data_IF_099255722968
#
_entry.id   IF_099255722968
#
_cell.length_a   1.000
_cell.length_b   1.000
_cell.length_c   1.000
_cell.angle_alpha   90.00
_cell.angle_beta   90.00
_cell.angle_gamma   90.00
#
_symmetry.space_group_name_H-M   'P 1'
#
loop_
_entity.id
_entity.type
_entity.pdbx_description
1 polymer ?
#
# COMPACT_ATOMS: atom_id res chain seq x y z
N UNK A 1 -46.93 -28.29 -15.78
CA UNK A 1 -45.95 -29.21 -14.98
C UNK A 1 -45.16 -28.76 -14.19
N UNK A 2 -45.14 -29.87 -12.97
CA UNK A 2 -44.14 -29.11 -12.03
C UNK A 2 -43.09 -28.83 -12.44
N UNK A 3 -41.86 -27.62 -11.71
CA UNK A 3 -41.20 -27.44 -12.26
C UNK A 3 -40.05 -28.34 -11.41
N UNK A 4 -39.25 -28.79 -12.02
CA UNK A 4 -38.26 -29.87 -11.48
C UNK A 4 -37.26 -29.72 -11.58
N UNK A 5 -37.06 -29.68 -9.92
CA UNK A 5 -35.26 -28.81 -8.97
C UNK A 5 -34.36 -30.27 -9.92
N UNK A 6 -33.46 -29.84 -9.87
CA UNK A 6 -32.35 -30.67 -11.06
C UNK A 6 -30.70 -29.81 -9.97
N UNK A 7 -30.16 -31.08 -9.52
CA UNK A 7 -29.60 -30.99 -8.72
C UNK A 7 -28.16 -31.23 -9.05
N UNK A 8 -27.11 -30.12 -9.08
CA UNK A 8 -25.60 -30.90 -9.79
C UNK A 8 -25.08 -30.39 -8.50
N UNK A 9 -23.99 -31.30 -8.89
CA UNK A 9 -22.90 -31.05 -7.27
C UNK A 9 -21.83 -30.34 -8.33
N UNK A 10 -21.29 -28.93 -7.85
CA UNK A 10 -20.00 -28.28 -8.17
C UNK A 10 -19.58 -27.10 -7.44
N UNK A 11 -18.99 -26.79 -7.31
CA UNK A 11 -18.45 -25.68 -6.91
C UNK A 11 -18.31 -24.30 -7.80
N UNK A 12 -19.26 -23.26 -7.22
CA UNK A 12 -19.84 -21.94 -7.61
C UNK A 12 -19.18 -21.00 -6.70
N UNK A 13 -17.95 -20.15 -7.05
CA UNK A 13 -17.38 -19.04 -5.70
C UNK A 13 -18.54 -18.08 -5.73
N UNK A 14 -19.45 -17.37 -6.92
CA UNK A 14 -20.47 -16.55 -6.86
C UNK A 14 -21.43 -17.10 -7.08
N UNK A 15 -22.81 -16.35 -7.05
CA UNK A 15 -23.93 -16.49 -7.61
C UNK A 15 -23.99 -15.52 -8.74
N UNK A 16 -24.59 -15.51 -9.81
CA UNK A 16 -24.82 -15.03 -10.90
C UNK A 16 -25.97 -15.47 -11.43
N UNK A 17 -26.51 -13.83 -12.90
CA UNK A 17 -27.88 -13.89 -13.23
C UNK A 17 -27.26 -14.03 -14.62
N UNK A 18 -28.15 -15.37 -15.43
CA UNK A 18 -27.91 -15.45 -17.10
C UNK A 18 -29.38 -15.77 -17.39
N UNK A 19 -29.96 -14.71 -18.06
CA UNK A 19 -30.79 -14.84 -18.66
C UNK A 19 -32.33 -14.82 -17.57
N UNK A 20 -33.15 -15.58 -17.72
CA UNK A 20 -34.01 -15.88 -16.91
C UNK A 20 -33.46 -16.90 -15.52
N UNK A 21 -32.64 -17.15 -15.96
CA UNK A 21 -31.77 -18.32 -14.24
C UNK A 21 -31.20 -17.34 -13.34
N UNK A 22 -31.33 -17.31 -12.19
CA UNK A 22 -30.83 -17.12 -11.28
C UNK A 22 -30.18 -18.03 -10.24
N UNK A 23 -28.89 -17.68 -10.37
CA UNK A 23 -27.76 -18.77 -9.49
C UNK A 23 -27.00 -18.45 -8.13
N UNK A 24 -27.47 -18.94 -7.14
CA UNK A 24 -26.99 -18.41 -5.52
C UNK A 24 -26.14 -19.31 -5.28
N UNK A 25 -25.23 -19.08 -4.36
CA UNK A 25 -24.15 -19.85 -4.20
C UNK A 25 -24.01 -19.69 -2.64
N UNK A 26 -23.35 -20.44 -2.02
CA UNK A 26 -23.41 -20.26 -0.49
C UNK A 26 -22.71 -19.37 0.41
N UNK A 27 -21.99 -18.63 -0.31
CA UNK A 27 -21.59 -17.34 -0.17
C UNK A 27 -22.32 -16.20 -0.17
N UNK A 28 -23.69 -16.62 -1.28
CA UNK A 28 -24.61 -15.42 -1.44
C UNK A 28 -25.54 -15.12 -0.26
N UNK A 29 -25.84 -16.11 0.55
CA UNK A 29 -26.60 -16.82 1.84
C UNK A 29 -26.25 -16.58 3.31
N UNK A 30 -25.09 -16.79 3.08
CA UNK A 30 -24.07 -16.35 4.23
C UNK A 30 -22.84 -15.16 3.87
N UNK A 31 -23.40 -14.18 4.75
CA UNK A 31 -22.32 -13.48 5.24
C UNK A 31 -20.96 -13.60 5.57
N UNK A 32 -20.37 -15.00 4.80
CA UNK A 32 -18.92 -15.61 5.03
C UNK A 32 -18.23 -14.02 5.89
N UNK A 33 -18.13 -13.27 6.11
CA UNK A 33 -16.96 -12.81 6.73
C UNK A 33 -15.70 -13.31 6.52
N UNK A 34 -15.32 -13.09 5.36
CA UNK A 34 -14.31 -13.34 4.73
C UNK A 34 -13.28 -12.74 6.01
N UNK A 35 -12.81 -13.91 6.84
CA UNK A 35 -11.50 -14.02 7.40
C UNK A 35 -10.64 -13.98 6.07
N UNK A 36 -9.57 -12.62 6.40
CA UNK A 36 -8.73 -11.38 5.38
C UNK A 36 -8.06 -12.64 6.54
N UNK A 37 -7.14 -13.95 6.13
CA UNK A 37 -6.11 -14.34 6.24
C UNK A 37 -5.10 -13.59 5.31
N UNK A 38 -4.30 -12.96 6.45
CA UNK A 38 -3.20 -11.96 6.13
C UNK A 38 -2.28 -13.50 5.58
N UNK A 39 -2.29 -14.13 4.30
CA UNK A 39 -1.44 -14.90 3.92
C UNK A 39 0.18 -13.74 3.83
N UNK A 40 0.76 -13.45 5.19
CA UNK A 40 1.91 -12.66 4.95
C UNK A 40 2.92 -13.69 3.92
N UNK A 41 2.93 -12.92 2.50
CA UNK A 41 4.15 -13.54 1.82
C UNK A 41 5.29 -13.06 2.43
N UNK A 42 5.85 -13.92 3.36
CA UNK A 42 7.66 -13.07 2.85
C UNK A 42 8.15 -13.43 1.59
N UNK A 43 7.91 -12.84 0.96
CA UNK A 43 8.41 -12.66 -0.63
C UNK A 43 10.15 -12.73 -0.40
N UNK A 44 10.44 -13.35 -0.24
CA UNK A 44 11.66 -13.66 -0.63
C UNK A 44 12.07 -14.50 -2.32
N UNK A 45 11.12 -14.37 -3.14
CA UNK A 45 11.48 -14.27 -4.22
C UNK A 45 10.12 -14.20 -4.76
N UNK A 46 10.09 -14.51 -6.33
CA UNK A 46 8.53 -14.26 -7.04
C UNK A 46 8.04 -15.93 -7.18
N UNK A 47 6.42 -16.03 -7.35
CA UNK A 47 6.10 -17.59 -7.15
C UNK A 47 6.34 -17.80 -8.54
N UNK A 48 6.49 -19.38 -8.19
CA UNK A 48 6.33 -20.09 -10.02
C UNK A 48 5.00 -20.59 -10.25
N UNK A 49 4.65 -20.10 -11.22
CA UNK A 49 3.32 -20.52 -12.00
C UNK A 49 3.98 -21.67 -12.72
N UNK A 50 4.95 -21.99 -12.79
CA UNK A 50 5.34 -23.63 -13.90
C UNK A 50 6.81 -23.83 -13.71
N UNK A 51 7.18 -25.09 -14.35
CA UNK A 51 8.59 -25.31 -14.40
C UNK A 51 9.24 -24.12 -15.70
N UNK A 52 8.34 -23.82 -16.59
CA UNK A 52 9.31 -22.81 -17.81
C UNK A 52 9.96 -21.92 -17.09
N UNK A 53 9.36 -21.32 -15.85
CA UNK A 53 9.80 -19.64 -15.17
C UNK A 53 10.92 -19.97 -14.31
N UNK A 54 11.36 -21.03 -14.57
CA UNK A 54 13.08 -21.77 -13.40
C UNK A 54 13.95 -22.20 -15.07
N UNK A 55 15.05 -21.38 -15.45
CA UNK A 55 16.46 -21.58 -15.85
C UNK A 55 17.38 -22.51 -15.33
N UNK A 56 18.01 -23.26 -15.73
CA UNK A 56 18.75 -24.59 -15.26
C UNK A 56 20.09 -23.12 -14.38
N UNK A 57 20.67 -23.49 -13.12
CA UNK A 57 21.28 -22.62 -12.21
C UNK A 57 20.74 -21.07 -11.99
N UNK A 58 19.44 -21.32 -11.48
CA UNK A 58 18.51 -19.96 -11.09
C UNK A 58 18.73 -20.52 -9.67
N UNK A 59 18.73 -19.64 -8.57
CA UNK A 59 18.46 -19.92 -7.58
C UNK A 59 17.23 -19.71 -7.03
N UNK A 60 16.93 -20.74 -6.41
CA UNK A 60 15.64 -20.63 -5.87
C UNK A 60 15.20 -21.28 -4.26
N UNK A 61 14.22 -20.72 -3.61
CA UNK A 61 13.95 -20.76 -2.15
C UNK A 61 13.02 -22.01 -1.97
N UNK A 62 13.39 -22.56 -0.91
CA UNK A 62 12.43 -23.93 -0.40
C UNK A 62 11.76 -23.33 0.72
N UNK A 63 10.81 -23.45 0.77
CA UNK A 63 10.03 -22.64 2.13
C UNK A 63 10.25 -23.80 3.36
N UNK A 64 10.95 -25.17 3.73
CA UNK A 64 11.36 -25.72 4.80
C UNK A 64 13.31 -25.58 4.57
N UNK A 65 13.49 -25.71 3.62
CA UNK A 65 15.20 -26.25 3.42
C UNK A 65 15.99 -24.82 3.24
N UNK A 66 15.15 -23.49 2.72
CA UNK A 66 16.21 -22.11 1.80
C UNK A 66 16.54 -22.30 0.63
N UNK A 67 17.94 -21.21 0.75
CA UNK A 67 18.00 -21.16 -0.83
C UNK A 67 19.23 -22.25 -1.11
N UNK A 68 18.67 -22.74 -2.60
CA UNK A 68 19.52 -23.28 -2.75
C UNK A 68 19.41 -23.10 -4.35
N UNK A 69 20.14 -24.29 -5.61
CA UNK A 69 20.10 -23.96 -6.63
C UNK A 69 19.45 -24.61 -7.86
N UNK A 70 18.89 -24.57 -8.92
CA UNK A 70 18.03 -25.75 -9.32
C UNK A 70 19.06 -26.27 -10.18
N UNK A 71 18.33 -27.41 -10.66
CA UNK A 71 19.32 -28.18 -11.18
C UNK A 71 18.29 -28.85 -12.48
N UNK A 72 17.22 -28.70 -12.72
CA UNK A 72 16.30 -28.94 -13.55
C UNK A 72 15.28 -30.42 -12.67
N UNK A 73 14.33 -30.66 -13.85
CA UNK A 73 13.79 -31.82 -13.43
C UNK A 73 14.34 -33.77 -14.07
N UNK A 74 13.63 -33.84 -12.95
CA UNK A 74 14.63 -35.57 -12.79
C UNK A 74 13.45 -36.19 -12.39
N UNK A 75 13.27 -37.69 -13.34
CA UNK A 75 11.94 -38.63 -13.30
C UNK A 75 12.56 -39.68 -12.64
N UNK A 76 12.17 -40.11 -11.17
CA UNK A 76 12.82 -41.03 -10.24
C UNK A 76 11.55 -42.24 -10.38
N UNK A 77 11.84 -43.39 -10.25
CA UNK A 77 11.07 -44.53 -10.13
C UNK A 77 11.10 -45.44 -8.89
N UNK A 78 10.45 -45.32 -8.28
CA UNK A 78 10.08 -46.08 -6.81
C UNK A 78 9.23 -47.16 -6.91
N UNK A 79 9.56 -48.35 -6.65
CA UNK A 79 8.28 -49.39 -6.94
C UNK A 79 8.05 -49.31 -7.94
N UNK A 80 8.27 -49.37 -9.22
CA UNK A 80 7.83 -49.22 -10.87
C UNK A 80 7.19 -48.02 -11.17
N UNK A 81 6.74 -47.13 -10.18
CA UNK A 81 6.31 -45.97 -10.39
C UNK A 81 7.22 -44.57 -10.88
N UNK A 82 7.10 -44.40 -11.99
CA UNK A 82 7.81 -43.10 -12.36
C UNK A 82 7.05 -41.52 -11.99
N UNK A 83 7.98 -40.77 -10.99
CA UNK A 83 7.33 -39.35 -10.84
C UNK A 83 8.53 -38.32 -11.40
N UNK A 84 8.23 -37.46 -11.72
CA UNK A 84 8.72 -36.02 -12.13
C UNK A 84 9.50 -35.26 -10.35
N UNK A 85 10.46 -35.15 -10.52
CA UNK A 85 11.08 -33.99 -9.62
C UNK A 85 11.97 -32.82 -9.64
N UNK A 86 11.81 -31.70 -9.37
CA UNK A 86 12.61 -30.75 -9.31
C UNK A 86 13.92 -31.16 -8.59
N UNK A 87 14.89 -31.05 -9.14
CA UNK A 87 16.18 -31.12 -8.24
C UNK A 87 16.47 -30.21 -7.84
N UNK A 88 17.23 -29.72 -6.07
CA UNK A 88 17.58 -28.36 -5.89
C UNK A 88 19.03 -28.82 -5.40
N UNK A 89 20.06 -28.41 -5.72
CA UNK A 89 20.96 -28.31 -4.77
C UNK A 89 21.53 -27.53 -3.91
N UNK A 90 22.46 -28.07 -2.45
CA UNK A 90 22.35 -27.01 -1.22
C UNK A 90 24.04 -27.02 -1.15
N UNK A 91 24.45 -26.24 -0.20
CA UNK A 91 25.77 -26.27 0.24
C UNK A 91 26.19 -27.60 0.90
N UNK A 92 27.66 -28.41 0.38
CA UNK A 92 27.84 -29.44 0.48
C UNK A 92 27.54 -30.49 -0.72
N UNK A 93 26.89 -30.69 -1.68
CA UNK A 93 26.61 -31.08 -2.69
C UNK A 93 25.63 -32.04 -2.26
N UNK A 94 24.59 -31.26 -1.14
CA UNK A 94 23.55 -32.07 -0.21
C UNK A 94 22.44 -31.87 -1.85
N UNK A 95 21.36 -32.44 -2.53
CA UNK A 95 20.14 -32.62 -3.18
C UNK A 95 18.84 -32.66 -2.65
N UNK A 96 18.10 -32.31 -2.56
CA UNK A 96 16.30 -32.23 -2.13
C UNK A 96 15.79 -32.34 -4.15
N UNK A 97 14.91 -33.56 -3.68
CA UNK A 97 14.27 -33.79 -4.85
C UNK A 97 12.64 -33.16 -4.19
N UNK A 98 12.23 -32.48 -5.13
CA UNK A 98 10.76 -31.77 -4.98
C UNK A 98 10.11 -32.56 -6.01
N UNK A 99 8.88 -33.06 -5.43
CA UNK A 99 7.58 -33.54 -6.50
C UNK A 99 7.17 -32.40 -7.38
N UNK A 100 7.07 -32.24 -8.73
CA UNK A 100 6.72 -31.41 -9.54
C UNK A 100 5.22 -30.61 -9.15
N UNK A 101 4.46 -31.83 -8.48
CA UNK A 101 2.69 -31.28 -7.79
C UNK A 101 3.09 -30.01 -6.90
N UNK A 102 4.34 -30.27 -6.10
CA UNK A 102 4.87 -29.55 -4.75
C UNK A 102 5.90 -27.94 -5.56
N UNK A 103 5.49 -28.04 -6.39
CA UNK A 103 5.77 -26.80 -7.16
C UNK A 103 6.10 -25.10 -6.17
N UNK A 104 4.54 -25.20 -5.68
CA UNK A 104 4.37 -23.69 -4.89
C UNK A 104 5.00 -23.87 -4.05
N UNK A 105 5.73 -24.74 -3.00
CA UNK A 105 6.99 -24.66 -2.54
C UNK A 105 7.84 -24.19 -2.39
N UNK A 106 8.24 -23.71 -3.65
CA UNK A 106 9.26 -23.28 -4.38
C UNK A 106 9.18 -21.79 -4.75
N UNK A 107 10.05 -20.76 -4.47
CA UNK A 107 10.01 -19.84 -5.31
C UNK A 107 11.58 -19.22 -6.23
N UNK A 108 11.54 -18.55 -7.19
CA UNK A 108 12.99 -17.91 -7.31
C UNK A 108 13.09 -16.73 -6.97
N UNK A 109 14.54 -16.85 -6.43
CA UNK A 109 15.04 -16.20 -5.66
C UNK A 109 15.69 -14.79 -6.66
N UNK A 110 14.65 -13.25 -6.01
CA UNK A 110 14.96 -12.55 -6.77
C UNK A 110 15.39 -11.35 -5.36
N UNK A 111 16.65 -10.78 -5.79
CA UNK A 111 17.44 -9.53 -5.10
C UNK A 111 17.46 -8.36 -6.25
N UNK A 112 17.30 -7.24 -5.31
CA UNK A 112 17.04 -6.02 -6.26
C UNK A 112 18.21 -5.48 -6.37
N UNK A 113 19.58 -5.72 -5.92
CA UNK A 113 21.14 -5.33 -5.94
C UNK A 113 21.75 -6.59 -6.45
N UNK A 114 21.39 -7.52 -7.48
CA UNK A 114 21.75 -8.88 -7.90
C UNK A 114 22.75 -9.33 -7.47
N UNK A 115 22.91 -9.39 -6.47
CA UNK A 115 23.75 -10.23 -5.53
C UNK A 115 23.71 -11.78 -5.40
N UNK A 116 24.81 -12.12 -5.55
CA UNK A 116 24.69 -13.66 -5.50
C UNK A 116 23.84 -13.92 -3.92
N UNK A 117 22.66 -15.11 -3.90
CA UNK A 117 22.68 -15.84 -2.50
C UNK A 117 23.54 -16.18 -1.75
N UNK A 118 23.40 -16.46 -0.60
CA UNK A 118 24.37 -17.49 0.05
C UNK A 118 23.13 -18.51 0.34
N UNK A 119 24.11 -19.97 -0.74
CA UNK A 119 23.05 -21.25 -0.40
C UNK A 119 23.37 -21.98 1.06
N UNK A 120 22.30 -22.11 1.20
CA UNK A 120 21.88 -22.82 3.04
C UNK A 120 22.64 -24.52 2.34
N UNK A 121 23.50 -24.74 4.12
CA UNK A 121 23.33 -26.32 3.88
C UNK A 121 21.66 -27.02 4.68
N UNK A 122 21.91 -28.08 3.99
CA UNK A 122 20.97 -28.99 4.48
C UNK A 122 20.65 -29.50 6.01
N UNK A 123 19.91 -29.28 7.04
CA UNK A 123 19.97 -30.07 7.89
C UNK A 123 20.59 -28.89 8.99
N UNK A 124 20.40 -28.04 9.25
CA UNK A 124 21.64 -26.34 9.41
C UNK A 124 20.76 -26.05 10.18
N UNK A 125 19.92 -25.28 11.17
CA UNK A 125 19.78 -24.84 11.96
C UNK A 125 19.26 -23.02 11.47
N UNK A 126 20.28 -22.95 10.76
CA UNK A 126 20.65 -21.33 10.40
C UNK A 126 19.35 -20.79 9.48
N UNK A 127 18.89 -21.79 8.52
CA UNK A 127 17.29 -20.87 8.09
C UNK A 127 16.17 -20.80 8.56
N UNK A 128 16.06 -21.99 9.58
CA UNK A 128 14.81 -21.91 10.88
C UNK A 128 15.04 -20.98 11.83
N UNK A 129 16.38 -20.22 12.45
CA UNK A 129 17.01 -19.33 12.77
C UNK A 129 16.23 -17.74 12.14
N UNK A 130 16.90 -17.67 10.74
CA UNK A 130 16.61 -16.31 10.25
C UNK A 130 15.12 -16.13 9.96
N UNK A 131 14.09 -17.37 9.57
CA UNK A 131 12.84 -17.48 9.30
C UNK A 131 11.84 -17.04 10.61
N UNK A 132 12.57 -17.53 11.92
CA UNK A 132 11.93 -16.94 13.34
C UNK A 132 12.47 -15.77 13.41
N UNK A 133 13.57 -15.45 13.30
CA UNK A 133 13.85 -13.96 13.39
C UNK A 133 12.95 -13.04 12.67
N UNK A 134 13.17 -13.43 11.33
CA UNK A 134 11.85 -12.30 10.26
C UNK A 134 10.25 -11.97 11.18
N UNK A 135 10.22 -14.01 11.05
CA UNK A 135 8.41 -13.71 11.95
C UNK A 135 8.53 -12.93 13.31
N UNK A 136 9.57 -12.47 13.97
CA UNK A 136 9.53 -12.28 15.60
C UNK A 136 9.59 -10.77 14.87
N UNK A 137 10.35 -10.07 14.37
CA UNK A 137 10.16 -8.65 13.67
C UNK A 137 8.56 -8.05 12.74
N UNK A 138 8.48 -9.13 12.28
CA UNK A 138 6.74 -8.87 11.93
C UNK A 138 5.46 -8.94 13.05
N UNK A 139 6.20 -9.21 13.66
CA UNK A 139 5.18 -9.60 15.30
C UNK A 139 5.14 -8.41 15.92
N UNK A 140 6.48 -7.90 16.01
CA UNK A 140 7.29 -7.03 17.05
C UNK A 140 6.82 -5.32 15.83
N UNK A 141 6.80 -5.66 15.03
CA UNK A 141 5.94 -4.00 13.94
C UNK A 141 4.63 -4.09 13.97
N UNK A 142 3.64 -5.41 13.77
CA UNK A 142 2.24 -5.29 14.02
C UNK A 142 2.36 -4.88 15.24
N UNK A 143 2.46 -5.27 16.66
CA UNK A 143 2.13 -4.86 17.25
C UNK A 143 2.38 -3.40 18.14
N UNK A 144 3.69 -2.86 17.30
CA UNK A 144 3.57 -1.70 17.40
C UNK A 144 2.99 -0.56 16.54
N UNK A 145 2.05 -1.34 15.38
CA UNK A 145 0.79 -1.09 14.71
C UNK A 145 -0.19 -0.92 15.25
N UNK A 146 -0.68 -1.73 15.76
CA UNK A 146 -1.67 -2.11 16.96
C UNK A 146 -1.79 -1.21 17.77
N UNK A 147 -1.09 -1.14 18.58
CA UNK A 147 -1.06 -0.01 19.88
C UNK A 147 -0.94 1.48 19.14
N UNK A 148 -0.39 1.74 17.83
CA UNK A 148 -0.50 2.94 17.22
C UNK A 148 -1.95 3.47 16.97
N UNK A 149 -2.69 2.59 16.18
CA UNK A 149 -3.79 2.96 16.38
C UNK A 149 -4.95 2.77 16.87
N UNK A 150 -4.41 2.04 18.29
CA UNK A 150 -5.13 1.96 19.68
C UNK A 150 -5.04 3.68 19.97
N UNK A 151 -4.01 3.53 20.19
CA UNK A 151 -3.79 5.23 20.72
C UNK A 151 -4.65 6.37 19.83
N UNK A 152 -4.49 6.45 18.29
CA UNK A 152 -5.18 7.28 17.65
C UNK A 152 -6.51 7.07 17.75
N UNK A 153 -7.04 6.26 17.56
CA UNK A 153 -8.47 6.00 18.07
C UNK A 153 -9.08 6.59 19.37
N UNK A 154 -8.07 6.62 20.45
CA UNK A 154 -8.49 7.31 21.74
C UNK A 154 -8.70 9.02 21.85
N UNK A 155 -7.30 9.52 20.85
CA UNK A 155 -7.23 10.65 20.55
C UNK A 155 -8.85 11.51 20.04
N UNK A 156 -9.33 12.44 20.51
CA UNK A 156 -10.35 13.34 20.17
C UNK A 156 -9.58 14.54 18.81
N UNK A 157 -9.59 14.55 17.71
CA UNK A 157 -9.74 15.21 16.72
C UNK A 157 -10.68 17.05 16.86
N UNK A 158 -10.45 17.54 16.33
CA UNK A 158 -11.04 18.74 15.56
C UNK A 158 -12.23 18.70 14.35
N UNK A 159 -13.40 18.68 15.17
CA UNK A 159 -14.18 19.39 13.71
C UNK A 159 -14.42 20.21 13.16
N UNK A 160 -14.50 20.19 11.85
CA UNK A 160 -14.07 21.08 11.32
C UNK A 160 -15.46 21.67 11.15
N UNK A 161 -15.89 22.79 10.58
CA UNK A 161 -17.02 23.50 10.21
C UNK A 161 -16.94 24.20 8.86
N UNK A 162 -18.38 24.01 7.84
CA UNK A 162 -18.03 24.52 7.10
C UNK A 162 -18.36 25.57 6.78
N UNK A 163 -17.60 26.35 5.68
CA UNK A 163 -17.97 28.07 5.24
C UNK A 163 -18.14 28.30 4.14
N UNK A 164 -18.69 29.21 3.57
CA UNK A 164 -19.82 29.67 2.42
C UNK A 164 -18.76 29.48 1.26
N UNK A 165 -17.28 29.60 1.41
CA UNK A 165 -16.12 30.25 0.64
C UNK A 165 -15.85 28.89 -0.09
N UNK A 166 -16.04 27.66 0.51
CA UNK A 166 -15.64 26.44 0.16
C UNK A 166 -16.39 26.04 -0.88
N UNK A 167 -17.81 26.83 -1.42
CA UNK A 167 -18.96 26.55 -1.97
C UNK A 167 -18.33 27.63 -3.30
N UNK A 168 -17.28 28.48 -3.09
CA UNK A 168 -16.98 29.59 -4.21
C UNK A 168 -15.75 28.94 -4.66
N UNK A 169 -14.86 28.34 -4.01
CA UNK A 169 -13.75 27.51 -4.08
C UNK A 169 -14.29 26.44 -4.97
N UNK A 170 -15.39 25.61 -4.87
CA UNK A 170 -15.87 24.39 -5.32
C UNK A 170 -15.72 25.18 -6.94
N UNK A 171 -16.60 26.15 -7.21
CA UNK A 171 -17.07 26.59 -8.31
C UNK A 171 -15.91 27.03 -9.22
N UNK A 172 -15.28 28.13 -8.38
CA UNK A 172 -13.80 28.19 -9.33
C UNK A 172 -13.20 26.99 -10.43
N UNK A 173 -13.34 26.07 -9.79
CA UNK A 173 -12.89 24.99 -10.14
C UNK A 173 -13.17 24.65 -11.81
N UNK A 174 -12.14 24.96 -13.09
CA UNK A 174 -12.63 24.74 -14.45
C UNK A 174 -13.22 23.72 -15.28
N UNK A 175 -13.67 22.68 -14.22
CA UNK A 175 -13.92 21.58 -14.90
C UNK A 175 -15.13 20.94 -14.48
N UNK A 176 -15.99 19.99 -14.78
CA UNK A 176 -17.40 19.44 -14.12
C UNK A 176 -16.18 18.04 -13.31
N UNK A 177 -16.82 18.22 -12.05
CA UNK A 177 -16.04 17.02 -10.94
C UNK A 177 -17.10 15.96 -11.73
N UNK A 178 -16.35 14.46 -11.61
CA UNK A 178 -16.50 13.55 -11.20
C UNK A 178 -17.90 12.81 -10.69
N UNK A 179 -18.78 12.15 -10.91
CA UNK A 179 -19.17 11.27 -10.07
C UNK A 179 -18.20 10.48 -8.90
N UNK A 180 -17.29 10.13 -9.06
CA UNK A 180 -16.57 9.17 -8.44
C UNK A 180 -15.40 10.25 -7.24
N UNK A 181 -15.33 11.58 -8.41
CA UNK A 181 -14.67 12.38 -7.48
C UNK A 181 -15.74 13.38 -6.40
N UNK A 182 -16.89 14.21 -6.94
CA UNK A 182 -18.00 14.10 -5.71
C UNK A 182 -17.85 13.52 -4.47
N UNK A 183 -18.04 12.28 -4.95
CA UNK A 183 -18.10 10.53 -3.87
C UNK A 183 -16.95 11.23 -3.05
N UNK A 184 -15.50 11.30 -3.64
CA UNK A 184 -14.63 11.12 -2.83
C UNK A 184 -14.72 12.55 -1.70
N UNK A 185 -14.92 13.83 -2.39
CA UNK A 185 -15.08 15.05 -1.98
C UNK A 185 -15.77 15.28 -0.87
N UNK A 186 -16.99 14.27 -1.14
CA UNK A 186 -17.90 14.30 0.04
C UNK A 186 -17.77 13.73 1.57
N UNK A 187 -17.16 12.34 0.88
CA UNK A 187 -17.00 11.15 2.05
C UNK A 187 -15.58 12.21 3.01
N UNK A 188 -14.46 12.91 2.35
CA UNK A 188 -13.41 13.45 2.99
C UNK A 188 -14.10 14.43 3.52
N UNK A 189 -14.60 15.54 3.57
CA UNK A 189 -15.29 16.49 4.02
C UNK A 189 -16.30 16.06 5.06
N UNK A 190 -16.89 14.94 4.89
CA UNK A 190 -17.29 14.37 5.99
C UNK A 190 -16.45 14.16 7.01
N UNK A 191 -15.60 12.97 6.79
CA UNK A 191 -14.70 12.93 8.06
C UNK A 191 -13.83 13.75 8.38
N UNK A 192 -13.65 14.92 8.03
CA UNK A 192 -13.12 16.05 8.85
C UNK A 192 -14.42 17.20 9.37
N UNK A 193 -15.09 16.78 9.36
CA UNK A 193 -16.44 17.82 10.45
C UNK A 193 -16.56 16.62 11.80
N UNK A 194 -15.64 15.34 11.95
CA UNK A 194 -15.70 14.12 12.57
C UNK A 194 -14.73 14.92 13.87
N UNK A 195 -15.20 14.48 14.96
CA UNK A 195 -13.99 14.43 16.11
C UNK A 195 -13.17 13.01 15.52
N UNK A 196 -13.41 12.32 15.13
CA UNK A 196 -12.04 11.15 15.01
C UNK A 196 -11.30 11.74 14.00
N UNK A 197 -9.98 11.44 14.29
CA UNK A 197 -8.95 11.77 12.88
C UNK A 197 -9.26 10.93 12.05
N UNK A 198 -9.47 11.89 10.69
CA UNK A 198 -9.52 10.73 9.61
C UNK A 198 -8.32 10.13 9.05
N UNK A 199 -8.48 8.94 8.61
CA UNK A 199 -7.86 7.82 7.79
C UNK A 199 -7.95 7.43 6.31
N UNK A 200 -8.14 8.58 5.44
CA UNK A 200 -8.50 7.55 4.22
C UNK A 200 -7.21 7.53 3.18
N UNK A 201 -7.60 6.38 2.97
CA UNK A 201 -6.92 6.68 1.38
C UNK A 201 -7.75 6.65 0.33
N UNK A 202 -7.00 7.88 -0.65
CA UNK A 202 -8.03 8.18 -1.64
C UNK A 202 -7.58 7.50 -3.15
N UNK A 203 -8.03 6.26 -3.67
CA UNK A 203 -6.99 5.81 -4.63
C UNK A 203 -7.71 6.02 -6.50
N UNK A 204 -7.01 6.33 -7.27
CA UNK A 204 -7.87 6.54 -8.68
C UNK A 204 -5.80 6.58 -9.39
N UNK A 205 -6.28 6.43 -10.83
CA UNK A 205 -5.69 6.19 -11.80
C UNK A 205 -4.47 7.58 -11.97
N UNK A 206 -3.61 8.05 -12.54
CA UNK A 206 -2.97 9.28 -13.13
C UNK A 206 -4.21 10.09 -13.92
N UNK A 207 -3.93 11.28 -13.80
CA UNK A 207 -4.95 12.00 -14.86
C UNK A 207 -6.31 11.97 -14.16
N UNK A 208 -6.58 11.43 -13.30
CA UNK A 208 -8.43 11.30 -12.28
C UNK A 208 -8.60 12.61 -11.37
N UNK A 209 -7.37 13.57 -11.68
CA UNK A 209 -7.90 14.76 -10.53
C UNK A 209 -7.99 14.52 -8.93
N UNK A 210 -6.85 13.08 -9.01
CA UNK A 210 -6.99 13.39 -7.32
C UNK A 210 -6.56 14.65 -6.48
N UNK A 211 -5.94 15.53 -7.55
CA UNK A 211 -4.90 16.65 -6.71
C UNK A 211 -6.25 17.75 -6.32
N UNK A 212 -7.16 17.73 -6.90
CA UNK A 212 -8.11 19.16 -6.81
C UNK A 212 -8.82 18.36 -5.50
N UNK A 213 -8.94 16.76 -5.42
CA UNK A 213 -10.27 16.42 -4.12
C UNK A 213 -9.16 16.67 -2.88
N UNK A 214 -7.75 16.54 -2.97
CA UNK A 214 -6.84 17.30 -2.22
C UNK A 214 -6.90 18.40 -1.74
N UNK A 215 -6.83 19.51 -2.76
CA UNK A 215 -7.37 20.70 -2.63
C UNK A 215 -8.41 21.29 -2.01
N UNK A 216 -9.71 20.81 -2.29
CA UNK A 216 -10.35 20.92 -1.57
C UNK A 216 -10.72 20.04 0.32
N UNK A 217 -9.74 19.28 0.40
CA UNK A 217 -9.80 18.84 2.19
C UNK A 217 -8.64 20.42 2.60
N UNK A 218 -7.88 20.67 1.87
CA UNK A 218 -7.27 21.79 2.48
C UNK A 218 -7.64 22.60 2.60
N UNK A 219 -8.39 23.58 1.51
CA UNK A 219 -9.27 24.43 1.66
C UNK A 219 -9.96 24.72 2.84
N UNK A 220 -10.67 23.87 2.88
CA UNK A 220 -11.40 23.45 4.54
C UNK A 220 -10.86 23.62 5.36
N UNK A 221 -9.60 22.94 5.60
CA UNK A 221 -8.75 22.76 6.68
C UNK A 221 -8.01 24.23 6.80
N UNK A 222 -7.89 24.87 5.92
CA UNK A 222 -7.20 26.96 6.04
C UNK A 222 -8.58 27.37 6.69
N UNK A 223 -9.95 27.17 5.74
CA UNK A 223 -10.82 28.24 6.48
C UNK A 223 -11.38 27.99 7.80
N UNK A 224 -11.02 26.87 8.40
CA UNK A 224 -10.53 26.23 9.95
C UNK A 224 -9.38 26.93 10.61
N UNK A 225 -8.66 27.67 9.70
CA UNK A 225 -7.19 27.93 10.77
C UNK A 225 -6.73 27.30 11.22
N UNK A 226 -6.46 25.81 10.35
CA UNK A 226 -5.25 25.30 10.36
C UNK A 226 -4.45 25.08 9.46
N UNK A 227 -3.23 24.58 9.71
CA UNK A 227 -2.64 24.47 8.52
C UNK A 227 -2.12 23.03 8.22
N UNK A 228 -1.79 23.02 6.53
CA UNK A 228 -1.62 21.55 5.69
C UNK A 228 -0.01 21.48 5.47
N UNK A 229 -0.07 20.08 5.43
CA UNK A 229 1.53 19.58 5.11
C UNK A 229 1.12 18.65 3.80
N UNK A 230 1.75 18.82 2.57
CA UNK A 230 1.91 18.03 1.77
C UNK A 230 3.05 17.19 1.25
N UNK A 231 3.10 15.84 1.57
CA UNK A 231 4.43 15.07 1.48
C UNK A 231 3.97 14.75 0.17
N UNK A 232 5.39 14.80 -0.76
CA UNK A 232 5.70 13.99 -1.82
C UNK A 232 7.22 13.33 -2.09
N UNK A 233 6.90 12.24 -3.10
CA UNK A 233 8.16 11.27 -2.49
C UNK A 233 9.74 12.02 -3.24
N UNK A 234 9.14 12.80 -4.00
CA UNK A 234 10.38 13.41 -4.98
C UNK A 234 10.36 15.12 -5.06
N UNK A 235 11.51 15.72 -5.01
CA UNK A 235 11.62 16.92 -5.00
C UNK A 235 10.89 17.65 -6.40
N UNK A 236 10.66 17.14 -7.39
CA UNK A 236 10.07 17.11 -9.03
C UNK A 236 8.69 17.02 -8.59
N UNK A 237 8.17 15.88 -7.97
CA UNK A 237 6.43 16.45 -7.73
C UNK A 237 6.17 16.99 -6.77
N UNK A 238 7.29 17.41 -5.76
CA UNK A 238 6.50 18.90 -4.75
C UNK A 238 6.35 19.66 -4.94
N UNK A 239 7.52 20.03 -6.11
CA UNK A 239 7.62 21.48 -7.28
C UNK A 239 6.22 21.72 -7.99
N UNK A 240 6.14 20.40 -8.53
CA UNK A 240 4.71 20.32 -9.47
C UNK A 240 3.28 20.57 -8.62
N UNK A 241 3.42 20.01 -7.54
CA UNK A 241 2.29 20.09 -6.99
C UNK A 241 1.47 21.21 -6.06
N UNK A 242 3.38 21.57 -5.82
CA UNK A 242 3.19 23.52 -5.18
C UNK A 242 2.62 24.57 -6.72
N UNK A 243 3.20 24.23 -7.54
CA UNK A 243 3.19 25.36 -8.20
C UNK A 243 1.43 24.98 -8.82
N UNK A 244 1.08 23.95 -8.96
CA UNK A 244 -0.35 23.42 -9.46
C UNK A 244 -1.55 24.05 -7.75
N UNK A 245 -1.01 24.32 -6.57
CA UNK A 245 -1.41 24.98 -5.57
C UNK A 245 -1.59 26.37 -5.72
N UNK A 246 -0.15 26.96 -5.89
CA UNK A 246 -0.43 28.23 -6.70
C UNK A 246 -1.08 28.74 -7.33
N UNK A 247 -1.59 27.82 -8.47
CA UNK A 247 -2.49 28.59 -9.52
C UNK A 247 -3.91 28.59 -9.01
N UNK A 248 -4.37 27.82 -7.71
CA UNK A 248 -5.40 26.92 -7.51
C UNK A 248 -5.88 27.88 -6.85
N UNK A 249 -4.83 28.68 -5.85
CA UNK A 249 -5.21 29.32 -4.25
C UNK A 249 -4.80 30.81 -4.85
N UNK A 250 -4.50 31.41 -5.95
CA UNK A 250 -4.25 32.89 -6.61
C UNK A 250 -5.05 33.63 -6.31
N UNK A 251 -6.65 33.60 -6.08
CA UNK A 251 -7.40 34.05 -5.55
C UNK A 251 -7.85 34.08 -4.27
N UNK A 252 -6.87 33.37 -3.06
CA UNK A 252 -7.01 33.31 -1.93
C UNK A 252 -5.95 33.91 -1.25
N UNK A 253 -6.60 34.74 0.02
CA UNK A 253 -4.91 35.25 1.44
C UNK A 253 -4.33 34.01 1.61
N UNK A 254 -3.93 32.59 1.20
CA UNK A 254 -3.38 31.23 1.85
C UNK A 254 -1.87 31.73 0.84
N UNK A 255 -1.05 31.86 2.12
CA UNK A 255 -0.02 31.29 2.42
C UNK A 255 1.04 30.05 1.91
N UNK A 256 1.41 29.92 0.89
CA UNK A 256 1.91 28.75 0.26
C UNK A 256 3.61 28.47 0.44
N UNK A 257 4.39 27.28 1.29
CA UNK A 257 5.90 27.21 1.23
C UNK A 257 5.88 26.13 0.35
N UNK A 258 7.38 25.61 -0.49
CA UNK A 258 8.11 24.72 -0.65
C UNK A 258 9.38 24.48 -0.36
N UNK A 259 9.45 23.25 0.50
CA UNK A 259 10.40 22.71 1.59
C UNK A 259 11.15 21.66 0.89
N UNK A 260 12.11 21.47 0.47
CA UNK A 260 13.15 20.54 -0.25
C UNK A 260 14.68 20.92 -0.15
N UNK A 261 15.26 20.05 -0.68
CA UNK A 261 16.80 19.91 -0.73
C UNK A 261 17.14 21.10 -1.44
N UNK A 262 16.50 21.48 -2.86
CA UNK A 262 17.17 22.56 -3.02
C UNK A 262 16.53 24.24 -2.60
N UNK A 263 15.83 24.12 -1.24
CA UNK A 263 15.88 25.13 -0.71
C UNK A 263 16.83 25.37 -0.27
N UNK A 264 17.44 27.45 -0.43
CA UNK A 264 18.17 27.62 0.62
C UNK A 264 18.13 27.55 1.97
N UNK A 265 19.36 27.61 2.31
CA UNK A 265 19.46 27.85 4.17
C UNK A 265 18.91 28.78 4.52
N UNK A 266 18.58 29.98 3.68
CA UNK A 266 17.80 31.22 4.83
C UNK A 266 16.87 31.23 4.22
N UNK A 267 16.28 30.57 3.38
CA UNK A 267 14.90 30.36 3.00
C UNK A 267 14.49 29.35 3.89
N UNK A 268 14.61 28.25 3.93
CA UNK A 268 14.66 27.22 5.23
C UNK A 268 14.35 27.44 6.09
N UNK A 269 15.37 28.29 7.03
CA UNK A 269 15.14 29.21 8.18
C UNK A 269 13.83 29.74 8.36
N UNK A 270 13.81 30.46 7.51
CA UNK A 270 12.50 31.91 6.96
C UNK A 270 10.76 30.75 7.25
N UNK A 271 11.16 29.61 6.51
CA UNK A 271 10.23 28.71 6.35
C UNK A 271 9.53 28.05 7.50
N UNK A 272 10.88 27.80 8.07
CA UNK A 272 10.74 26.95 9.50
C UNK A 272 10.01 28.27 10.18
N UNK A 273 10.55 29.00 10.79
CA UNK A 273 9.90 30.05 11.25
C UNK A 273 8.20 30.54 11.65
N UNK A 274 8.37 30.83 10.04
CA UNK A 274 6.55 31.18 9.68
C UNK A 274 5.74 29.93 9.93
N UNK A 275 5.92 28.68 9.77
CA UNK A 275 5.66 27.71 9.73
C UNK A 275 4.60 27.25 11.50
N UNK A 276 6.03 27.84 12.00
CA UNK A 276 6.02 27.86 13.19
C UNK A 276 5.10 29.27 14.36
N UNK A 277 5.48 29.94 13.29
CA UNK A 277 4.04 31.20 14.03
C UNK A 277 2.71 31.08 13.27
N UNK A 278 2.41 30.34 12.17
CA UNK A 278 1.40 29.88 11.52
C UNK A 278 0.89 31.31 10.71
N UNK A 279 2.21 31.73 9.96
CA UNK A 279 2.22 32.43 9.21
C UNK A 279 1.95 31.81 7.39
N UNK A 280 2.60 30.51 7.50
CA UNK A 280 2.32 29.46 6.35
C UNK A 280 1.38 28.66 7.12
N UNK A 281 0.13 28.53 5.63
CA UNK A 281 -1.06 27.96 5.94
C UNK A 281 -0.49 26.56 5.29
N UNK A 282 -0.08 26.56 3.93
CA UNK A 282 0.25 25.12 3.24
C UNK A 282 1.29 25.03 3.22
N UNK A 283 2.75 23.67 3.33
CA UNK A 283 3.57 23.02 3.04
C UNK A 283 3.85 22.10 2.15
N UNK A 284 4.69 22.62 0.95
CA UNK A 284 4.72 21.24 -0.10
C UNK A 284 6.75 20.75 0.22
N UNK A 285 6.29 19.45 0.40
CA UNK A 285 7.90 18.81 0.62
C UNK A 285 8.16 17.33 0.33
N UNK A 286 9.10 17.39 0.40
CA UNK A 286 9.62 15.72 0.60
C UNK A 286 9.49 15.29 1.87
N UNK A 287 10.33 14.43 2.55
CA UNK A 287 11.10 13.98 3.86
C UNK A 287 12.05 14.33 4.82
N UNK A 288 12.34 15.87 3.82
CA UNK A 288 12.62 17.11 4.52
C UNK A 288 11.81 17.73 5.53
N UNK A 289 10.45 17.51 5.62
CA UNK A 289 9.12 18.07 6.12
C UNK A 289 9.19 17.00 7.31
N UNK A 290 9.29 15.57 7.06
CA UNK A 290 9.04 14.81 8.86
C UNK A 290 10.76 14.87 9.20
N UNK A 291 11.41 16.23 9.34
CA UNK A 291 12.66 16.19 10.37
C UNK A 291 12.33 16.62 11.53
N UNK A 292 12.86 16.78 12.67
CA UNK A 292 12.50 17.45 14.25
C UNK A 292 12.18 18.59 14.13
N UNK A 293 12.86 19.75 13.60
CA UNK A 293 13.24 21.05 13.32
C UNK A 293 11.99 21.55 12.50
N UNK A 294 11.30 21.05 12.18
CA UNK A 294 10.00 21.43 11.31
C UNK A 294 8.26 21.25 12.47
N UNK A 295 8.08 22.19 12.89
CA UNK A 295 6.77 22.58 13.98
C UNK A 295 6.38 23.38 13.24
N UNK A 296 4.76 23.21 13.69
CA UNK A 296 2.89 23.78 13.51
C UNK A 296 3.02 24.69 14.31
N UNK A 297 2.41 25.45 14.35
CA UNK A 297 1.51 26.02 14.66
C UNK A 297 -0.06 25.04 15.15
N UNK A 298 -0.27 24.82 14.61
CA UNK A 298 -1.73 24.05 13.93
C UNK A 298 -1.80 23.35 12.90
N UNK A 299 -0.82 21.85 13.12
CA UNK A 299 -1.18 20.82 11.75
C UNK A 299 -2.62 20.54 12.30
N UNK A 300 -3.45 20.53 11.11
CA UNK A 300 -4.70 19.87 10.61
C UNK A 300 -5.40 18.95 9.90
N UNK A 301 -3.78 18.68 8.37
CA UNK A 301 -3.76 18.10 7.79
C UNK A 301 -2.85 17.61 7.04
N UNK A 302 -2.53 16.37 6.97
CA UNK A 302 -1.38 15.84 6.15
C UNK A 302 -2.30 14.82 5.20
N UNK A 303 -1.52 15.52 4.27
CA UNK A 303 -1.34 14.56 2.58
C UNK A 303 -0.37 13.66 2.44
N UNK A 304 -0.26 12.60 2.43
CA UNK A 304 1.04 11.95 1.57
C UNK A 304 0.87 11.77 0.32
N UNK A 305 1.26 12.00 -0.93
CA UNK A 305 1.20 11.82 -2.46
C UNK A 305 2.24 10.69 -2.80
N UNK A 306 1.36 9.58 -3.64
CA UNK A 306 2.41 8.74 -3.66
C UNK A 306 2.68 7.45 -2.75
N UNK A 307 1.85 7.00 -1.97
CA UNK A 307 2.08 6.70 -0.81
C UNK A 307 3.19 5.07 -0.41
N UNK A 308 2.59 4.56 -1.55
CA UNK A 308 3.42 3.19 -2.35
C UNK A 308 5.05 3.47 -2.72
N UNK A 309 5.28 4.49 -2.50
CA UNK A 309 7.08 4.98 -3.03
C UNK A 309 7.94 5.07 -1.71
#
# INVERSE_FOLDING_TARGET
QPNRIQIYQGKINRGFIWDDVVVISEYDIEEVKQEIVYKNPIRIGKKIHGIDALSLGDYVVHRAHGIGVYNGVVTLSNHGIKKDYIQISYLGNDKVYVPVEKISTIYKYSDKDGLKPQINKLGSTAWQKKKQSIQKRIHDISKELIELYAKRNQVQGVAYIDYPEEEVFAQSFPYEATRDQQRAIHDILKDLDSTVPMDRLLCGDVGFGKTEVAFRAMFKTICNNYQVLYLCPTTILSKQQYESALARFKDYPVEIALLNRFTTPKETKRILEDLKSGKIDIVFGTHRLLSDDVKFKKLGLLIVDEEQR
#
